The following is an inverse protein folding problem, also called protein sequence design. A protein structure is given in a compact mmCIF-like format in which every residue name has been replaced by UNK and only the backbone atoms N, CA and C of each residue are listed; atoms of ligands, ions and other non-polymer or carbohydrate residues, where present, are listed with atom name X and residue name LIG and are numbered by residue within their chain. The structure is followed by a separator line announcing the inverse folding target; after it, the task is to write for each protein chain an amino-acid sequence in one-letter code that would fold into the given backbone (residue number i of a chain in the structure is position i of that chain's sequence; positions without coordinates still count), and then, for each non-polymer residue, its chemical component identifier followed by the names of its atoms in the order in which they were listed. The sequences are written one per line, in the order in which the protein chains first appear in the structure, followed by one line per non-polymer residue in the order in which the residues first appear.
data_IF_267411480755
#
_entry.id   IF_267411480755
#
_cell.length_a   1.000
_cell.length_b   1.000
_cell.length_c   1.000
_cell.angle_alpha   90.00
_cell.angle_beta   90.00
_cell.angle_gamma   90.00
#
_symmetry.space_group_name_H-M   'P 1'
#
loop_
_entity.id
_entity.type
_entity.pdbx_description
1 polymer ?
#
# COMPACT_ATOMS: atom_id res chain seq x y z
N UNK A 1 -10.86 20.91 -16.42
CA UNK A 1 -10.95 19.91 -15.80
C UNK A 1 -10.06 18.66 -15.13
N UNK A 2 -9.10 19.35 -14.57
CA UNK A 2 -7.80 18.50 -14.56
C UNK A 2 -8.34 17.06 -14.03
N UNK A 3 -8.86 16.08 -14.69
CA UNK A 3 -8.31 14.28 -14.02
C UNK A 3 -6.94 14.35 -13.16
N UNK A 4 -6.97 14.33 -11.97
CA UNK A 4 -6.22 13.63 -10.98
C UNK A 4 -5.91 12.22 -11.01
N UNK A 5 -5.40 12.14 -12.38
CA UNK A 5 -4.99 10.40 -12.29
C UNK A 5 -4.67 9.99 -10.91
N UNK A 6 -6.07 9.17 -9.99
CA UNK A 6 -5.62 9.03 -8.92
C UNK A 6 -4.17 7.88 -8.24
N UNK A 7 -3.35 8.64 -8.52
CA UNK A 7 -1.93 7.66 -7.66
C UNK A 7 -2.37 6.73 -7.00
N UNK A 8 -3.43 6.48 -6.32
CA UNK A 8 -3.10 5.52 -5.31
C UNK A 8 -3.04 4.08 -5.61
N UNK A 9 -2.06 2.86 -4.90
CA UNK A 9 -1.81 2.40 -5.32
C UNK A 9 -0.37 2.34 -6.12
N UNK A 10 -0.27 3.49 -6.90
CA UNK A 10 1.03 3.13 -7.62
C UNK A 10 2.35 3.14 -6.78
N UNK A 11 3.02 1.94 -7.54
CA UNK A 11 4.43 1.59 -7.00
C UNK A 11 5.36 2.64 -7.48
N UNK A 12 5.63 3.43 -6.16
CA UNK A 12 6.67 4.63 -5.72
C UNK A 12 8.19 3.89 -5.33
N UNK A 13 9.07 4.59 -5.76
CA UNK A 13 10.53 3.67 -5.61
C UNK A 13 11.96 5.06 -5.14
N UNK A 14 11.00 6.12 -5.11
CA UNK A 14 11.66 7.33 -4.35
C UNK A 14 12.34 7.11 -2.72
N UNK A 15 11.88 5.91 -2.17
CA UNK A 15 12.70 5.90 -0.81
C UNK A 15 13.62 4.61 -0.73
N UNK A 16 13.47 4.15 0.40
CA UNK A 16 14.88 3.10 0.91
C UNK A 16 14.25 1.73 -0.07
N UNK A 17 12.71 1.55 -0.15
CA UNK A 17 11.93 0.82 -0.38
C UNK A 17 11.22 0.83 -1.02
N UNK A 18 10.72 0.11 -2.04
CA UNK A 18 9.56 0.38 -3.34
C UNK A 18 8.18 0.07 -2.56
N UNK A 19 7.09 1.01 -2.66
CA UNK A 19 5.92 0.72 -1.87
C UNK A 19 4.76 1.10 -2.48
N UNK A 20 3.86 0.72 -2.03
CA UNK A 20 2.12 1.75 -2.71
C UNK A 20 1.58 2.13 -1.77
N UNK A 21 1.25 3.48 -1.54
CA UNK A 21 0.31 3.85 -0.67
C UNK A 21 -1.28 3.67 -1.02
N UNK A 22 -1.99 3.24 -0.49
CA UNK A 22 -3.63 3.30 -0.56
C UNK A 22 -4.38 4.16 0.82
N UNK A 23 -5.23 5.23 0.12
CA UNK A 23 -5.57 6.47 1.11
C UNK A 23 -7.14 6.11 0.66
N UNK A 24 -7.98 5.67 1.68
CA UNK A 24 -9.59 5.77 1.78
C UNK A 24 -9.88 7.04 2.02
N UNK A 25 -10.98 7.54 0.91
CA UNK A 25 -11.58 8.81 1.10
C UNK A 25 -12.01 9.00 2.39
N UNK A 26 -12.38 7.83 3.04
CA UNK A 26 -13.13 8.59 4.64
C UNK A 26 -12.17 8.31 5.81
N UNK A 27 -10.77 8.50 5.39
CA UNK A 27 -9.74 7.41 6.62
C UNK A 27 -9.97 8.62 7.90
N UNK A 28 -9.95 7.20 8.86
CA UNK A 28 -10.21 7.40 10.55
C UNK A 28 -8.62 8.10 10.58
N UNK A 29 -7.76 8.55 10.22
CA UNK A 29 -5.96 8.76 10.17
C UNK A 29 -5.13 7.83 11.36
N UNK A 30 -5.80 6.57 10.91
CA UNK A 30 -5.26 5.08 11.10
C UNK A 30 -4.03 4.57 10.06
N UNK A 31 -3.30 4.13 10.26
CA UNK A 31 -2.55 3.66 9.36
C UNK A 31 -1.87 2.84 9.52
N UNK A 32 -2.09 1.33 8.79
CA UNK A 32 -1.06 0.26 8.68
C UNK A 32 0.00 0.29 7.18
N UNK A 33 1.78 -0.62 7.82
CA UNK A 33 2.13 -0.81 6.91
C UNK A 33 2.39 -2.38 7.14
N UNK A 34 2.03 -2.91 5.30
CA UNK A 34 2.34 -3.92 4.78
C UNK A 34 3.36 -4.45 4.90
N UNK A 35 3.58 -5.59 5.37
CA UNK A 35 5.11 -6.42 4.86
C UNK A 35 4.68 -8.01 4.74
N UNK A 36 4.55 -8.41 3.51
CA UNK A 36 4.33 -9.37 2.81
C UNK A 36 5.25 -10.47 3.08
N UNK A 37 4.94 -12.10 2.72
CA UNK A 37 5.50 -12.74 2.81
C UNK A 37 6.70 -12.91 2.17
N UNK A 38 7.34 -14.12 2.26
CA UNK A 38 8.76 -14.16 1.20
C UNK A 38 7.92 -14.86 0.01
N UNK A 39 8.48 -15.27 -1.29
CA UNK A 39 8.10 -15.44 -2.94
C UNK A 39 6.60 -14.60 -2.95
N UNK A 40 6.39 -13.65 -2.78
CA UNK A 40 5.72 -12.80 -3.18
C UNK A 40 5.77 -11.19 -3.19
N UNK A 41 4.84 -10.49 -3.43
CA UNK A 41 4.97 -8.50 -3.80
C UNK A 41 4.05 -8.03 -2.36
N UNK A 42 4.53 -6.83 -2.36
CA UNK A 42 3.37 -5.90 -1.31
C UNK A 42 2.04 -5.57 -1.73
N UNK A 43 1.66 -6.19 -2.57
CA UNK A 43 0.08 -6.53 -3.60
C UNK A 43 -0.69 -7.38 -2.36
N UNK A 44 0.24 -8.66 -1.55
CA UNK A 44 -0.61 -9.48 -1.47
C UNK A 44 -1.40 -9.77 0.22
N UNK A 45 -1.08 -8.45 0.87
CA UNK A 45 -1.82 -7.95 2.16
C UNK A 45 -2.39 -7.33 2.03
N UNK A 46 -2.64 -6.41 0.87
CA UNK A 46 -3.53 -5.31 0.62
C UNK A 46 -4.78 -6.04 1.24
N UNK A 47 -5.51 -6.69 0.16
CA UNK A 47 -7.08 -7.45 0.71
C UNK A 47 -6.99 -7.88 1.96
N UNK A 48 -6.58 -8.57 3.00
CA UNK A 48 -6.41 -8.87 4.51
C UNK A 48 -6.78 -7.57 4.67
N UNK A 49 -5.50 -6.52 4.52
CA UNK A 49 -6.10 -5.30 5.49
C UNK A 49 -7.31 -4.48 5.42
N UNK A 50 -7.60 -4.51 3.92
CA UNK A 50 -8.80 -4.23 3.88
C UNK A 50 -10.32 -4.64 4.72
N UNK A 51 -9.93 -5.86 4.87
CA UNK A 51 -11.38 -6.78 5.88
C UNK A 51 -10.49 -6.08 7.63
N UNK A 52 -9.35 -6.21 7.99
CA UNK A 52 -9.19 -5.58 9.29
C UNK A 52 -9.43 -4.39 9.39
N UNK A 53 -8.81 -3.16 8.59
CA UNK A 53 -9.04 -2.00 8.91
C UNK A 53 -9.20 -1.29 7.64
N UNK A 54 -10.80 -1.20 6.82
CA UNK A 54 -11.56 -0.97 5.58
C UNK A 54 -10.67 0.69 5.46
N UNK A 55 -10.74 1.65 7.21
CA UNK A 55 -10.61 3.18 6.39
C UNK A 55 -9.08 3.54 6.61
N UNK A 56 -8.20 2.46 6.95
CA UNK A 56 -6.53 3.07 6.95
C UNK A 56 -6.41 3.30 6.06
N UNK A 57 -5.18 4.12 6.28
CA UNK A 57 -3.88 4.20 4.85
C UNK A 57 -3.07 2.78 5.16
N UNK A 58 -2.51 2.39 3.69
CA UNK A 58 -2.23 1.16 3.77
C UNK A 58 -0.99 1.91 2.95
N UNK A 59 0.20 1.19 3.81
CA UNK A 59 1.59 1.46 3.31
C UNK A 59 2.05 0.05 2.73
N UNK A 60 2.14 -0.90 1.63
CA UNK A 60 2.06 -2.08 1.14
C UNK A 60 3.87 -1.90 0.80
N UNK A 61 4.85 -2.22 1.63
CA UNK A 61 6.55 -2.21 1.05
C UNK A 61 6.83 -3.35 0.68
N UNK A 62 7.93 -3.18 -0.54
CA UNK A 62 8.02 -4.43 -1.34
C UNK A 62 9.75 -4.56 -0.59
N UNK A 63 9.58 -6.06 -0.57
CA UNK A 63 11.13 -6.79 -0.14
C UNK A 63 11.94 -6.11 -1.10
N UNK A 64 13.30 -6.16 -0.54
CA UNK A 64 14.80 -5.64 -1.82
C UNK A 64 14.69 -7.04 -2.50
N UNK A 65 14.78 -7.72 -1.81
CA UNK A 65 15.13 -8.89 -2.07
C UNK A 65 14.48 -9.79 -3.18
N UNK A 66 14.24 -10.18 -4.60
CA UNK A 66 13.56 -10.63 -5.15
C UNK A 66 14.02 -12.37 -4.51
N UNK A 67 12.82 -12.70 -4.05
CA UNK A 67 13.28 -14.74 -3.95
C UNK A 67 11.99 -15.36 -4.39
#
# INVERSE_FOLDING_TARGET
MIEETSQDGALRRDLAFSYRLYSPADSTGECLFLLHGSGVDETTLVPLAREIAPRAKLIAVRGRIVQ
#
